data_IF_512546335163
#
_entry.id   IF_512546335163
#
_cell.length_a   1.000
_cell.length_b   1.000
_cell.length_c   1.000
_cell.angle_alpha   90.00
_cell.angle_beta   90.00
_cell.angle_gamma   90.00
#
_symmetry.space_group_name_H-M   'P 1'
#
loop_
_entity.id
_entity.type
_entity.pdbx_description
1 polymer ?
#
# COMPACT_ATOMS: atom_id res chain seq x y z
N UNK A 1 6.22 0.83 -16.54
CA UNK A 1 7.51 1.14 -16.32
C UNK A 1 7.47 1.70 -14.72
N UNK A 2 8.75 0.42 -14.35
CA UNK A 2 8.69 0.05 -12.66
C UNK A 2 9.71 1.25 -12.47
N UNK A 3 9.54 2.30 -11.32
CA UNK A 3 9.75 3.08 -10.84
C UNK A 3 10.56 2.91 -9.61
N UNK A 4 11.52 2.54 -9.70
CA UNK A 4 12.91 2.44 -8.45
C UNK A 4 13.58 3.25 -8.40
N UNK A 5 13.69 4.35 -8.42
CA UNK A 5 14.17 5.62 -8.49
C UNK A 5 13.46 6.61 -7.70
N UNK A 6 14.49 6.58 -6.35
CA UNK A 6 13.79 7.45 -4.99
C UNK A 6 15.00 8.41 -5.10
N UNK A 7 14.31 9.99 -4.85
CA UNK A 7 15.36 11.45 -5.05
C UNK A 7 14.85 11.33 -3.92
N UNK A 8 16.45 11.40 -3.21
CA UNK A 8 16.80 12.23 -1.58
C UNK A 8 16.93 13.62 -1.93
N UNK A 9 16.71 14.93 -0.90
CA UNK A 9 15.93 16.19 -0.74
C UNK A 9 17.56 16.89 -1.23
N UNK A 10 18.55 16.11 -0.91
CA UNK A 10 19.87 16.52 -1.38
C UNK A 10 20.46 15.93 -2.84
N UNK A 11 19.44 15.93 -3.94
CA UNK A 11 19.68 15.23 -5.23
C UNK A 11 20.61 14.19 -5.23
N UNK A 12 20.69 13.06 -4.81
CA UNK A 12 21.15 12.16 -4.68
C UNK A 12 20.22 10.61 -5.28
N UNK A 13 20.57 9.96 -6.49
CA UNK A 13 20.27 8.98 -7.00
C UNK A 13 19.95 7.69 -6.59
N UNK A 14 18.79 7.38 -5.30
CA UNK A 14 19.15 6.01 -5.28
C UNK A 14 18.15 4.73 -6.39
N UNK A 15 18.87 3.96 -7.07
CA UNK A 15 18.23 3.23 -7.69
C UNK A 15 18.09 1.87 -6.36
N UNK A 16 16.55 1.84 -6.21
CA UNK A 16 16.00 0.66 -5.37
C UNK A 16 16.63 -0.41 -6.21
N UNK A 17 17.55 -1.53 -6.04
CA UNK A 17 17.85 -2.53 -6.95
C UNK A 17 17.40 -3.76 -5.89
N UNK A 18 16.58 -4.82 -6.95
CA UNK A 18 16.20 -6.40 -5.86
C UNK A 18 17.68 -7.11 -5.75
N UNK A 19 18.94 -6.90 -6.29
CA UNK A 19 19.38 -7.79 -6.72
C UNK A 19 20.42 -7.95 -4.99
N UNK A 20 20.84 -9.43 -4.74
CA UNK A 20 21.34 -9.58 -3.47
C UNK A 20 22.79 -8.98 -2.94
N UNK A 21 23.71 -8.31 -4.07
CA UNK A 21 24.80 -7.75 -4.16
C UNK A 21 24.41 -6.07 -3.45
N UNK A 22 23.86 -5.83 -3.24
CA UNK A 22 23.31 -4.57 -2.73
C UNK A 22 22.39 -4.33 -1.30
N UNK A 23 22.22 -5.86 -1.41
CA UNK A 23 21.50 -6.33 0.20
C UNK A 23 22.49 -7.14 1.15
N UNK A 24 22.19 -6.39 2.70
CA UNK A 24 23.31 -7.29 3.91
C UNK A 24 21.98 -7.49 4.47
N UNK A 25 22.15 -8.23 5.39
CA UNK A 25 21.20 -9.09 6.56
C UNK A 25 20.07 -9.61 6.21
N UNK A 26 19.65 -10.65 5.23
CA UNK A 26 19.16 -11.35 4.62
C UNK A 26 18.54 -12.06 5.49
N UNK A 27 17.45 -11.78 6.36
CA UNK A 27 16.47 -12.38 6.99
C UNK A 27 15.27 -12.72 6.10
N UNK A 28 14.36 -13.87 6.32
CA UNK A 28 13.35 -14.25 6.21
C UNK A 28 12.41 -14.64 6.79
N UNK A 29 11.10 -13.50 6.86
CA UNK A 29 10.05 -13.70 7.62
C UNK A 29 8.99 -14.45 6.89
N UNK A 30 8.47 -15.65 7.78
CA UNK A 30 7.38 -16.39 7.44
C UNK A 30 6.03 -16.41 8.57
N UNK A 31 6.13 -15.12 9.00
CA UNK A 31 5.08 -14.76 10.10
C UNK A 31 4.06 -14.26 8.99
N UNK A 32 2.53 -15.06 9.34
CA UNK A 32 1.19 -15.04 8.41
C UNK A 32 0.40 -13.59 9.27
N UNK A 33 0.68 -13.42 10.50
CA UNK A 33 -0.32 -12.19 11.09
C UNK A 33 -0.31 -10.99 10.35
N UNK A 34 0.95 -10.35 9.51
CA UNK A 34 1.27 -9.26 8.96
C UNK A 34 -0.31 -9.28 7.49
N UNK A 35 0.12 -10.91 7.08
CA UNK A 35 -1.02 -11.29 5.81
C UNK A 35 -2.29 -10.78 6.81
N UNK A 36 -2.62 -11.61 7.26
CA UNK A 36 -3.88 -11.95 8.05
C UNK A 36 -4.49 -10.39 8.70
N UNK A 37 -3.45 -9.12 9.23
CA UNK A 37 -3.93 -8.31 9.18
C UNK A 37 -4.56 -7.53 7.81
N UNK A 38 -3.57 -7.48 6.98
CA UNK A 38 -4.08 -6.76 6.13
C UNK A 38 -5.63 -8.17 4.83
N UNK A 39 -5.61 -9.00 5.44
CA UNK A 39 -6.99 -9.44 4.75
C UNK A 39 -8.02 -9.33 5.27
N UNK A 40 -7.88 -8.71 6.77
CA UNK A 40 -9.10 -8.12 7.03
C UNK A 40 -9.54 -6.52 6.93
N UNK A 41 -8.41 -6.26 6.02
CA UNK A 41 -8.96 -4.64 5.05
C UNK A 41 -9.92 -4.42 4.40
N UNK A 42 -10.85 -3.70 4.78
CA UNK A 42 -11.78 -3.46 3.67
C UNK A 42 -11.12 -2.47 2.60
N UNK A 43 -11.67 -2.66 1.26
CA UNK A 43 -11.28 -1.74 0.34
C UNK A 43 -12.46 -0.92 0.72
N UNK A 44 -11.80 0.61 0.78
CA UNK A 44 -12.43 1.89 0.33
C UNK A 44 -12.39 2.76 -0.92
N UNK A 45 -13.25 3.23 -1.23
CA UNK A 45 -13.42 4.25 -2.37
C UNK A 45 -13.99 5.52 -1.61
N UNK A 46 -13.04 6.79 -2.18
CA UNK A 46 -12.73 8.14 -2.25
C UNK A 46 -13.43 8.89 -3.55
N UNK A 47 -13.83 10.42 -2.95
CA UNK A 47 -13.10 11.24 -3.93
C UNK A 47 -12.24 11.96 -3.69
N UNK A 48 -11.64 12.43 -4.85
CA UNK A 48 -10.42 13.96 -4.36
C UNK A 48 -10.72 14.90 -3.68
N UNK A 49 -10.16 15.28 -2.70
CA UNK A 49 -11.01 17.04 -2.17
C UNK A 49 -10.63 17.90 -3.18
N UNK A 50 -9.18 17.89 -3.67
CA UNK A 50 -9.13 19.18 -4.32
C UNK A 50 -10.07 19.08 -6.17
N UNK A 51 -10.11 17.41 -6.29
CA UNK A 51 -11.34 17.57 -7.49
C UNK A 51 -12.18 18.25 -7.36
N UNK A 52 -13.14 17.66 -6.55
CA UNK A 52 -14.44 18.63 -6.30
C UNK A 52 -14.10 19.90 -5.78
N UNK A 53 -13.34 20.23 -5.12
CA UNK A 53 -13.42 22.09 -5.15
C UNK A 53 -13.42 22.43 -6.38
N UNK A 54 -12.87 21.97 -7.20
CA UNK A 54 -12.14 22.81 -8.84
C UNK A 54 -13.46 22.26 -9.37
N UNK A 55 -14.47 21.52 -9.07
CA UNK A 55 -15.36 21.50 -9.87
C UNK A 55 -16.31 22.16 -9.78
N UNK A 56 -16.37 22.40 -8.41
CA UNK A 56 -17.42 23.54 -7.84
C UNK A 56 -16.83 25.22 -7.77
N UNK A 57 -15.68 25.21 -8.06
CA UNK A 57 -15.21 26.70 -8.26
C UNK A 57 -15.78 26.62 -9.89
N UNK A 58 -15.49 25.87 -10.92
CA UNK A 58 -16.15 25.93 -11.83
C UNK A 58 -17.65 25.62 -12.17
N UNK A 59 -18.70 25.90 -11.70
CA UNK A 59 -20.33 25.91 -11.28
C UNK A 59 -20.31 27.04 -10.63
N UNK A 60 -19.60 27.68 -10.02
CA UNK A 60 -19.40 29.14 -9.18
C UNK A 60 -18.91 29.90 -9.94
N UNK A 61 -18.33 29.76 -11.41
CA UNK A 61 -17.71 30.80 -11.76
C UNK A 61 -16.62 31.62 -11.61
N UNK A 62 -16.38 30.94 -10.39
CA UNK A 62 -14.61 31.15 -9.41
C UNK A 62 -13.44 30.83 -10.18
N UNK A 63 -13.58 29.60 -11.66
CA UNK A 63 -12.27 28.83 -11.86
C UNK A 63 -13.17 28.57 -13.72
N UNK A 64 -12.41 28.76 -14.39
CA UNK A 64 -12.32 28.77 -15.84
C UNK A 64 -11.86 26.75 -15.87
N UNK A 65 -11.15 26.38 -14.68
CA UNK A 65 -10.64 25.15 -14.53
C UNK A 65 -11.35 24.27 -14.36
N UNK A 66 -11.90 23.11 -15.41
CA UNK A 66 -12.96 22.52 -15.02
C UNK A 66 -12.17 20.47 -14.77
N UNK A 67 -12.81 19.93 -14.15
CA UNK A 67 -12.50 18.62 -13.62
C UNK A 67 -13.71 17.56 -13.11
N UNK A 68 -13.63 16.19 -13.52
CA UNK A 68 -14.53 15.39 -13.79
C UNK A 68 -14.55 14.78 -12.08
N UNK A 69 -14.46 14.99 -11.18
CA UNK A 69 -14.13 13.83 -9.74
C UNK A 69 -14.39 12.34 -9.93
N UNK A 70 -13.03 11.50 -9.63
CA UNK A 70 -13.30 10.28 -10.16
C UNK A 70 -13.25 10.00 -8.72
N UNK A 71 -13.99 8.68 -8.83
CA UNK A 71 -13.95 7.35 -7.68
C UNK A 71 -12.87 6.88 -7.40
N UNK A 72 -12.15 6.77 -6.72
CA UNK A 72 -10.84 6.25 -6.45
C UNK A 72 -11.55 4.98 -5.80
N UNK A 73 -10.55 3.88 -5.64
CA UNK A 73 -10.09 2.77 -5.16
C UNK A 73 -8.83 2.19 -4.37
N UNK A 74 -8.80 1.91 -3.39
CA UNK A 74 -7.94 1.82 -2.75
C UNK A 74 -7.89 1.39 -0.94
N UNK A 75 -6.74 1.89 -0.39
CA UNK A 75 -6.72 2.06 1.41
C UNK A 75 -6.53 3.19 1.64
N UNK A 76 -7.54 3.29 2.95
CA UNK A 76 -6.57 4.79 4.07
C UNK A 76 -5.33 4.52 4.47
N UNK A 77 -4.04 4.82 4.68
CA UNK A 77 -2.70 4.67 5.39
C UNK A 77 -3.19 4.67 6.88
N UNK A 78 -4.20 5.64 7.57
CA UNK A 78 -4.56 5.65 8.67
C UNK A 78 -5.05 4.42 9.53
N UNK A 79 -5.84 3.54 8.46
CA UNK A 79 -6.90 2.21 8.77
C UNK A 79 -5.64 1.23 8.87
N UNK A 80 -4.20 1.54 7.97
CA UNK A 80 -3.32 0.56 7.61
C UNK A 80 -2.56 0.43 9.52
N UNK A 81 -2.14 1.71 9.74
CA UNK A 81 -1.43 2.37 11.02
C UNK A 81 -2.05 1.84 11.86
N UNK A 82 -3.77 2.02 12.11
CA UNK A 82 -4.59 1.39 13.66
C UNK A 82 -4.63 -0.49 13.06
N UNK A 83 -4.58 -1.26 12.13
CA UNK A 83 -4.18 -2.39 11.97
C UNK A 83 -2.49 -3.05 12.55
N UNK A 84 -2.30 -2.41 13.00
CA UNK A 84 -0.63 -2.78 13.06
C UNK A 84 0.36 -2.63 11.57
N UNK A 85 -0.30 -2.73 10.82
CA UNK A 85 0.84 -2.22 9.42
C UNK A 85 1.54 -0.95 8.97
N UNK A 86 2.37 -0.57 10.12
CA UNK A 86 3.32 0.51 10.19
C UNK A 86 4.36 0.08 9.10
N UNK A 87 4.79 -0.53 9.15
CA UNK A 87 5.80 -1.21 7.53
C UNK A 87 5.60 -0.80 6.12
N UNK A 88 4.14 -0.66 6.11
CA UNK A 88 3.59 -0.47 5.01
C UNK A 88 2.89 0.75 4.69
N UNK A 89 3.48 2.43 5.32
CA UNK A 89 2.81 3.26 4.92
C UNK A 89 4.36 4.16 5.18
N UNK A 90 4.19 4.81 4.90
CA UNK A 90 5.60 5.90 4.13
C UNK A 90 5.45 7.19 5.30
N UNK A 91 5.97 7.16 6.30
CA UNK A 91 5.80 8.48 7.54
C UNK A 91 6.91 9.52 6.71
N UNK A 92 6.12 10.79 6.01
CA UNK A 92 6.46 11.80 5.98
C UNK A 92 6.48 13.35 6.93
N UNK A 93 7.63 13.41 7.27
CA UNK A 93 7.34 14.62 8.74
C UNK A 93 6.15 15.20 9.23
N UNK A 94 5.64 14.27 10.21
CA UNK A 94 4.25 14.85 10.99
C UNK A 94 3.39 14.46 10.41
N UNK A 95 2.75 13.50 9.47
CA UNK A 95 1.32 13.25 8.65
C UNK A 95 1.94 11.81 7.74
N UNK A 96 1.15 11.00 8.07
CA UNK A 96 0.44 9.78 7.12
C UNK A 96 0.37 10.28 5.65
N UNK A 97 0.94 9.80 4.85
CA UNK A 97 0.65 10.09 3.26
C UNK A 97 0.73 9.38 2.19
N UNK A 98 0.94 8.05 2.40
CA UNK A 98 1.11 7.78 1.42
C UNK A 98 1.00 6.12 2.10
N UNK A 99 0.49 4.73 0.92
CA UNK A 99 1.15 3.43 0.88
C UNK A 99 2.15 2.62 0.28
N UNK A 100 2.56 2.14 0.99
CA UNK A 100 4.09 1.33 -0.12
C UNK A 100 3.12 -0.29 -0.78
N UNK A 101 2.40 0.16 -1.74
CA UNK A 101 1.16 -0.59 -2.53
C UNK A 101 2.27 -1.90 -3.08
N UNK A 102 3.22 -1.65 -3.58
CA UNK A 102 4.20 -2.24 -4.09
C UNK A 102 4.54 -3.57 -3.02
N UNK A 103 4.64 -3.26 -1.79
CA UNK A 103 4.83 -4.15 -0.64
C UNK A 103 3.79 -4.78 -0.20
N UNK A 104 3.06 -4.44 -0.11
CA UNK A 104 1.19 -5.32 0.81
C UNK A 104 1.09 -6.79 -0.07
N UNK A 105 1.54 -6.80 -1.17
CA UNK A 105 1.54 -8.20 -2.09
C UNK A 105 2.85 -8.93 -1.40
N UNK A 106 3.66 -8.29 -1.03
CA UNK A 106 4.77 -9.26 -0.32
C UNK A 106 4.11 -10.18 0.98
N UNK A 107 3.53 -8.68 1.35
CA UNK A 107 2.86 -9.03 3.32
C UNK A 107 1.94 -10.40 3.38
N UNK A 108 1.29 -10.52 1.67
CA UNK A 108 0.24 -11.99 1.79
C UNK A 108 0.90 -13.35 1.80
N UNK A 109 2.54 -13.38 1.40
CA UNK A 109 2.77 -14.08 0.57
C UNK A 109 2.66 -15.43 2.35
N UNK A 110 3.63 -15.06 3.02
CA UNK A 110 3.51 -16.16 4.43
C UNK A 110 1.98 -16.44 4.60
N UNK A 111 0.80 -16.07 4.46
CA UNK A 111 -0.49 -15.96 5.03
C UNK A 111 -0.81 -16.50 3.85
N UNK A 112 -1.11 -16.42 2.79
CA UNK A 112 -1.18 -17.79 1.97
C UNK A 112 -0.65 -18.83 1.55
N UNK A 113 0.83 -18.97 2.40
CA UNK A 113 1.56 -20.10 2.31
C UNK A 113 0.30 -20.58 3.79
N UNK A 114 0.33 -19.81 4.69
CA UNK A 114 0.02 -20.29 5.74
C UNK A 114 -1.62 -21.30 5.63
N UNK A 115 -2.63 -20.48 4.75
CA UNK A 115 -3.76 -20.92 4.45
C UNK A 115 -3.87 -22.15 3.61
N UNK A 116 -2.79 -22.39 2.97
CA UNK A 116 -2.53 -23.51 1.84
C UNK A 116 -2.54 -24.50 2.88
N UNK A 117 -1.40 -24.75 3.50
CA UNK A 117 -1.05 -25.84 4.37
C UNK A 117 -2.05 -26.22 4.85
N UNK A 118 -3.09 -25.44 6.17
CA UNK A 118 -4.29 -25.87 6.40
C UNK A 118 -4.95 -26.28 5.60
N UNK A 119 -5.34 -25.64 4.55
CA UNK A 119 -6.04 -26.68 3.65
C UNK A 119 -6.07 -27.75 2.98
N UNK A 120 -4.79 -28.02 3.11
CA UNK A 120 -3.82 -29.50 2.81
C UNK A 120 -4.12 -30.58 3.66
N UNK A 121 -3.96 -30.11 5.35
CA UNK A 121 -4.09 -30.86 6.28
C UNK A 121 -5.20 -31.10 6.76
N UNK A 122 -6.36 -30.21 6.14
CA UNK A 122 -7.96 -30.40 6.50
C UNK A 122 -8.61 -31.61 5.26
N UNK A 123 -7.98 -31.62 3.87
CA UNK A 123 -8.37 -32.22 2.99
C UNK A 123 -7.65 -33.89 3.57
N UNK A 124 -6.74 -34.39 4.17
CA UNK A 124 -6.16 -35.09 4.64
C UNK A 124 -6.92 -35.93 5.90
N UNK A 125 -7.54 -35.18 6.32
CA UNK A 125 -8.17 -35.16 7.61
C UNK A 125 -9.61 -35.54 7.27
N UNK A 126 -10.17 -35.30 6.00
CA UNK A 126 -11.44 -36.24 5.33
C UNK A 126 -11.61 -36.81 4.40
N UNK A 127 -10.47 -37.16 3.62
CA UNK A 127 -10.45 -38.32 2.82
C UNK A 127 -9.45 -39.38 3.07
#
# INVERSE_FOLDING_TARGET
>A
MSANTVISSGGVFFVASSARRYKTDIKYTNDPELGYSLMQMKPTTWLDKQELATEKAFWNGESDEYTVPRRYVGLIAENLLQAGLDEYVDPQTGQVKSIYYDRLAVALLPALADMNRRLVEQELKHG
#
